data_IF_563271634537
#
_entry.id   IF_563271634537
#
_cell.length_a   1.000
_cell.length_b   1.000
_cell.length_c   1.000
_cell.angle_alpha   90.00
_cell.angle_beta   90.00
_cell.angle_gamma   90.00
#
_symmetry.space_group_name_H-M   'P 1'
#
loop_
_entity.id
_entity.type
_entity.pdbx_description
1 polymer ?
#
# COMPACT_ATOMS: atom_id res chain seq x y z
N UNK A 1 19.71 25.20 -0.41
CA UNK A 1 19.60 23.55 0.15
C UNK A 1 19.60 23.24 -1.67
N UNK A 2 19.97 22.28 -2.42
CA UNK A 2 19.86 21.34 -3.67
C UNK A 2 18.38 21.02 -3.29
N UNK A 3 17.91 21.14 -4.58
CA UNK A 3 16.40 20.37 -4.52
C UNK A 3 16.28 19.11 -4.51
N UNK A 4 17.36 18.40 -4.80
CA UNK A 4 16.86 16.33 -4.75
C UNK A 4 17.44 16.76 -3.00
N UNK A 5 18.03 17.14 -2.45
CA UNK A 5 18.18 16.80 -0.73
C UNK A 5 17.09 17.18 0.04
N UNK A 6 16.64 18.65 -0.58
CA UNK A 6 15.44 18.92 0.31
C UNK A 6 14.29 17.63 0.08
N UNK A 7 13.82 17.22 -1.14
CA UNK A 7 13.20 16.13 -1.42
C UNK A 7 13.82 14.38 -0.47
N UNK A 8 14.61 14.35 -0.95
CA UNK A 8 15.14 13.28 -0.27
C UNK A 8 14.93 12.93 1.67
N UNK A 9 15.36 14.46 2.18
CA UNK A 9 14.57 14.92 3.47
C UNK A 9 13.43 14.50 3.41
N UNK A 10 12.70 15.35 2.79
CA UNK A 10 10.97 15.34 2.85
C UNK A 10 10.90 13.40 3.17
N UNK A 11 11.34 12.77 2.25
CA UNK A 11 10.93 11.70 2.21
C UNK A 11 11.13 10.35 3.23
N UNK A 12 11.79 10.87 4.11
CA UNK A 12 12.13 10.41 5.35
C UNK A 12 11.79 10.98 6.57
N UNK A 13 10.73 11.92 6.10
CA UNK A 13 10.43 13.37 7.36
C UNK A 13 8.78 12.32 7.84
N UNK A 14 8.12 13.27 8.80
CA UNK A 14 7.30 13.25 9.44
C UNK A 14 6.70 14.58 8.79
N UNK A 15 5.62 14.75 8.59
CA UNK A 15 4.88 15.97 8.09
C UNK A 15 3.90 16.59 8.95
N UNK A 16 3.23 17.77 9.44
CA UNK A 16 2.13 18.00 10.27
C UNK A 16 1.26 18.31 9.22
N UNK A 17 0.31 18.17 9.26
CA UNK A 17 -0.73 18.34 8.25
C UNK A 17 -2.00 18.91 9.37
N UNK A 18 -3.20 19.39 8.70
CA UNK A 18 -3.74 20.47 9.38
C UNK A 18 -5.12 19.47 9.44
N UNK A 19 -5.72 19.23 10.39
CA UNK A 19 -7.38 18.20 10.51
C UNK A 19 -7.62 19.11 11.18
N UNK A 20 -9.44 18.74 11.71
CA UNK A 20 -10.21 19.30 12.46
C UNK A 20 -10.14 18.91 13.69
N UNK A 21 -10.63 19.56 14.44
CA UNK A 21 -10.59 18.56 15.88
C UNK A 21 -11.64 17.90 15.99
N UNK A 22 -12.51 17.95 15.59
CA UNK A 22 -13.73 16.93 15.69
C UNK A 22 -13.44 15.46 14.95
N UNK A 23 -12.22 15.89 13.63
CA UNK A 23 -12.07 14.36 13.14
C UNK A 23 -10.89 13.79 14.33
N UNK A 24 -9.89 14.85 14.56
CA UNK A 24 -8.86 14.30 16.10
C UNK A 24 -9.79 13.19 17.50
N UNK A 25 -11.08 13.99 17.91
CA UNK A 25 -12.14 13.76 18.59
C UNK A 25 -13.39 12.19 17.82
N UNK A 26 -12.46 11.78 16.60
CA UNK A 26 -13.39 10.54 16.35
C UNK A 26 -14.97 10.89 16.00
N UNK A 27 -15.25 12.26 16.19
CA UNK A 27 -16.54 12.86 15.76
C UNK A 27 -16.99 12.75 14.25
N UNK A 28 -16.08 12.97 13.07
CA UNK A 28 -16.35 12.74 11.73
C UNK A 28 -15.12 12.25 11.29
N UNK A 29 -14.81 11.76 10.01
CA UNK A 29 -13.79 10.78 9.64
C UNK A 29 -12.83 12.14 9.24
N UNK A 30 -11.58 11.14 9.17
CA UNK A 30 -9.91 12.06 9.22
C UNK A 30 -9.99 12.79 7.74
N UNK A 31 -10.35 13.89 7.24
CA UNK A 31 -10.10 14.20 6.50
C UNK A 31 -8.72 15.42 5.46
N UNK A 32 -7.81 15.26 4.28
CA UNK A 32 -7.11 16.45 4.58
C UNK A 32 -8.01 17.39 4.34
N UNK A 33 -6.81 18.70 5.07
CA UNK A 33 -7.12 19.77 4.79
C UNK A 33 -6.67 20.39 4.00
N UNK A 34 -7.51 20.99 3.24
CA UNK A 34 -7.38 21.74 1.85
C UNK A 34 -7.42 22.91 1.84
N UNK A 35 -6.29 23.69 0.93
CA UNK A 35 -6.90 25.29 0.08
C UNK A 35 -7.05 25.51 -1.39
N UNK A 36 -8.34 26.48 -1.36
CA UNK A 36 -8.29 26.32 -3.33
C UNK A 36 -7.64 27.81 -3.75
N UNK A 37 -6.62 27.32 -4.78
CA UNK A 37 -5.52 29.05 -5.17
C UNK A 37 -5.73 28.70 -6.43
N UNK A 38 -6.17 29.89 -6.77
CA UNK A 38 -6.23 29.64 -8.87
C UNK A 38 -6.80 28.58 -9.54
N UNK A 39 -7.82 28.30 -9.00
CA UNK A 39 -8.58 26.75 -8.88
C UNK A 39 -7.83 25.68 -8.74
N UNK A 40 -6.89 25.43 -8.53
CA UNK A 40 -6.39 24.04 -8.24
C UNK A 40 -6.27 23.99 -6.00
N UNK A 41 -6.67 22.22 -5.81
CA UNK A 41 -6.49 22.04 -4.83
C UNK A 41 -4.97 21.94 -4.10
N UNK A 42 -4.95 22.65 -3.10
CA UNK A 42 -3.84 22.29 -2.07
C UNK A 42 -3.51 21.41 -0.82
N UNK A 43 -3.20 20.52 -0.69
CA UNK A 43 -3.05 19.50 0.58
C UNK A 43 -1.90 20.35 0.90
N UNK A 44 -2.21 20.95 2.93
CA UNK A 44 -1.26 21.90 3.55
C UNK A 44 -0.49 21.03 4.15
N UNK A 45 0.81 20.78 4.17
CA UNK A 45 1.70 20.16 5.05
C UNK A 45 2.64 21.20 5.57
N UNK A 46 3.00 20.81 6.69
CA UNK A 46 4.40 22.01 7.63
C UNK A 46 5.34 20.69 8.01
N UNK A 47 6.74 21.25 8.05
CA UNK A 47 7.78 20.68 8.36
C UNK A 47 7.76 20.18 10.07
N UNK A 48 6.86 21.17 10.79
CA UNK A 48 6.32 21.26 12.27
C UNK A 48 5.62 21.84 12.96
N UNK A 49 5.26 21.21 14.08
CA UNK A 49 4.34 22.25 14.77
C UNK A 49 4.49 23.93 14.87
N UNK A 50 5.65 23.85 14.87
CA UNK A 50 6.26 25.80 14.98
C UNK A 50 6.12 26.10 13.70
N UNK A 51 6.37 25.31 12.69
CA UNK A 51 6.07 26.01 11.60
C UNK A 51 4.32 25.98 11.22
N UNK A 52 3.74 24.87 11.38
CA UNK A 52 2.43 25.23 11.39
C UNK A 52 1.63 26.26 11.94
N UNK A 53 2.23 26.30 13.14
CA UNK A 53 1.59 28.04 14.15
C UNK A 53 2.01 28.99 14.02
N UNK A 54 3.01 28.80 13.17
CA UNK A 54 3.78 30.05 12.55
C UNK A 54 3.08 30.70 11.15
N UNK A 55 2.79 29.83 10.45
CA UNK A 55 2.01 30.19 8.86
C UNK A 55 0.40 30.03 9.70
N UNK A 56 0.33 29.63 10.05
CA UNK A 56 -1.74 29.08 10.47
C UNK A 56 -2.17 28.32 9.86
N UNK A 57 -3.67 27.90 9.47
CA UNK A 57 -4.32 27.23 8.96
C UNK A 57 -5.58 27.25 9.46
N UNK A 58 -6.89 27.08 8.09
CA UNK A 58 -8.09 27.29 8.53
C UNK A 58 -8.96 27.25 10.27
N UNK A 59 -9.58 27.93 10.36
CA UNK A 59 -10.18 28.68 11.73
C UNK A 59 -10.40 27.04 12.44
N UNK A 60 -9.69 26.32 13.93
CA UNK A 60 -9.94 25.31 14.64
C UNK A 60 -9.39 24.11 13.87
N UNK A 61 -8.85 24.20 13.10
CA UNK A 61 -7.74 23.06 12.69
C UNK A 61 -6.41 22.98 13.93
N UNK A 62 -6.17 22.02 13.77
CA UNK A 62 -5.18 21.22 14.55
C UNK A 62 -3.59 20.37 14.20
N UNK A 63 -2.78 20.27 14.70
CA UNK A 63 -1.75 19.74 14.09
C UNK A 63 -1.44 18.66 13.95
N UNK A 64 -1.54 17.63 13.43
CA UNK A 64 -1.70 16.39 13.32
C UNK A 64 -0.09 15.55 12.47
N UNK A 65 0.95 14.86 13.11
CA UNK A 65 2.03 14.54 12.69
C UNK A 65 1.70 13.04 11.26
N UNK A 66 2.12 12.76 10.46
CA UNK A 66 1.88 12.33 9.20
C UNK A 66 2.89 11.63 8.50
N UNK A 67 3.58 10.25 8.69
CA UNK A 67 4.71 10.02 7.65
C UNK A 67 4.50 10.13 6.27
N UNK A 68 5.79 10.79 5.25
CA UNK A 68 5.41 11.32 4.64
C UNK A 68 4.96 10.06 3.08
N UNK A 69 5.71 8.68 3.58
CA UNK A 69 5.34 7.92 3.08
C UNK A 69 3.59 7.56 3.23
N UNK A 70 2.97 7.64 4.04
CA UNK A 70 1.62 7.43 4.78
C UNK A 70 0.98 8.27 3.62
N UNK A 71 1.22 9.74 3.45
CA UNK A 71 0.65 10.62 2.83
C UNK A 71 0.68 10.50 1.51
N UNK A 72 1.73 9.87 1.03
CA UNK A 72 1.83 9.63 -0.51
C UNK A 72 0.94 8.66 -1.28
N UNK A 73 0.87 7.10 0.22
CA UNK A 73 0.71 5.84 -0.23
C UNK A 73 -1.31 6.31 -0.13
N UNK A 74 -1.96 7.12 0.55
CA UNK A 74 -3.32 7.63 0.86
C UNK A 74 -3.30 8.50 -0.44
N UNK A 75 -2.66 9.15 -0.98
CA UNK A 75 -2.83 10.27 -1.68
C UNK A 75 -4.21 10.14 -2.43
N UNK A 76 -5.16 11.23 -1.53
CA UNK A 76 -7.00 11.47 -2.22
C UNK A 76 -6.90 11.90 -3.62
N UNK A 77 -6.69 12.57 -3.87
CA UNK A 77 -6.93 13.09 -5.53
C UNK A 77 -5.63 13.00 -6.69
N UNK A 78 -5.88 12.34 -7.57
CA UNK A 78 -4.65 13.17 -8.37
C UNK A 78 -4.54 14.40 -9.35
N UNK A 79 -5.42 15.31 -8.85
CA UNK A 79 -5.78 16.56 -9.15
C UNK A 79 -4.92 17.60 -8.28
N UNK A 80 -4.82 16.89 -7.15
CA UNK A 80 -4.44 17.85 -6.23
C UNK A 80 -2.75 18.08 -6.42
N UNK A 81 -2.58 19.09 -5.20
CA UNK A 81 -0.83 19.55 -5.03
C UNK A 81 -0.79 19.16 -3.54
N UNK A 82 0.82 19.47 -3.11
CA UNK A 82 1.33 19.55 -2.11
C UNK A 82 1.81 20.65 -1.76
N UNK A 83 1.25 21.63 -1.21
CA UNK A 83 2.37 22.97 -0.22
C UNK A 83 2.86 22.34 0.88
N UNK A 84 4.08 22.36 0.76
CA UNK A 84 5.00 22.15 2.00
C UNK A 84 5.45 23.76 2.79
N UNK A 85 4.91 24.00 3.93
CA UNK A 85 5.76 25.32 4.60
C UNK A 85 5.09 26.40 4.03
N UNK A 86 3.84 26.75 3.00
CA UNK A 86 3.31 27.83 2.41
C UNK A 86 4.06 29.07 2.84
N UNK A 87 4.02 29.89 1.78
CA UNK A 87 4.79 31.32 2.23
C UNK A 87 6.05 31.61 2.67
N UNK A 88 6.37 30.41 3.32
CA UNK A 88 8.15 30.19 3.71
C UNK A 88 8.93 30.64 2.49
N UNK A 89 10.37 30.98 2.52
CA UNK A 89 11.06 30.86 1.69
C UNK A 89 12.00 29.56 1.38
N UNK A 90 11.48 28.44 2.65
CA UNK A 90 11.73 26.62 2.54
C UNK A 90 10.67 26.33 1.56
N UNK A 91 9.23 26.83 1.28
CA UNK A 91 7.99 26.35 0.79
C UNK A 91 8.55 25.04 -0.27
N UNK A 92 8.11 24.09 -0.20
CA UNK A 92 7.52 23.12 -1.35
C UNK A 92 6.53 23.12 -2.17
N UNK A 93 6.14 22.95 -3.18
CA UNK A 93 4.85 23.31 -4.01
C UNK A 93 5.51 21.92 -5.41
N UNK A 94 4.78 20.23 -4.77
CA UNK A 94 5.01 19.50 -5.36
C UNK A 94 3.51 18.93 -5.74
N UNK A 95 3.65 18.13 -7.28
CA UNK A 95 2.32 17.84 -8.14
C UNK A 95 2.32 16.55 -7.49
N UNK A 96 0.95 15.71 -7.32
CA UNK A 96 0.53 14.55 -6.48
C UNK A 96 1.52 13.05 -7.08
N UNK A 97 1.70 13.25 -8.49
CA UNK A 97 2.57 12.26 -9.51
C UNK A 97 4.21 12.28 -8.24
N UNK A 98 4.45 13.56 -8.00
CA UNK A 98 5.52 13.51 -7.48
C UNK A 98 5.68 13.26 -6.00
N UNK A 99 4.82 13.29 -5.35
CA UNK A 99 4.25 13.12 -4.02
C UNK A 99 4.86 11.21 -3.79
N UNK A 100 3.62 10.85 -4.31
CA UNK A 100 3.65 9.34 -4.64
C UNK A 100 4.90 8.94 -5.70
N UNK A 101 5.44 8.99 -5.95
CA UNK A 101 6.86 8.85 -6.89
C UNK A 101 7.71 9.22 -5.23
N UNK A 102 7.85 9.78 -4.58
CA UNK A 102 8.75 10.20 -3.97
C UNK A 102 8.97 8.86 -2.21
N UNK A 103 7.58 8.58 -2.71
CA UNK A 103 6.67 8.04 -0.88
C UNK A 103 7.25 6.48 -1.67
N UNK A 104 7.83 5.96 -3.14
CA UNK A 104 7.85 4.82 -3.14
C UNK A 104 9.08 4.24 -2.81
N UNK A 105 10.50 4.90 -2.89
CA UNK A 105 11.93 4.90 -3.58
C UNK A 105 12.69 4.25 -2.62
N UNK A 106 12.29 3.53 -2.01
CA UNK A 106 12.75 3.01 -0.74
C UNK A 106 14.28 1.80 -1.25
N UNK A 107 15.28 1.67 -0.76
CA UNK A 107 16.17 1.12 -1.02
C UNK A 107 15.59 -0.36 -0.68
N UNK A 108 15.75 -1.51 -1.84
CA UNK A 108 15.73 -2.83 -1.07
C UNK A 108 17.44 -2.99 -0.39
N UNK A 109 16.95 -2.78 1.09
CA UNK A 109 18.27 -2.80 1.93
C UNK A 109 18.84 -4.34 2.21
N UNK A 110 19.63 -4.99 2.21
CA UNK A 110 20.20 -6.39 2.85
C UNK A 110 19.88 -7.76 2.85
N UNK A 111 19.52 -8.36 2.05
CA UNK A 111 20.05 -9.62 1.86
C UNK A 111 18.67 -10.61 2.22
N UNK A 112 17.61 -9.98 2.38
CA UNK A 112 16.52 -11.21 2.41
C UNK A 112 15.46 -11.01 1.15
N UNK A 113 14.99 -11.97 0.71
CA UNK A 113 14.08 -11.46 -0.50
C UNK A 113 12.46 -11.44 -0.08
N UNK A 114 12.14 -10.31 -0.39
CA UNK A 114 10.56 -10.13 0.59
C UNK A 114 9.20 -11.06 0.30
N UNK A 115 9.18 -11.63 1.18
CA UNK A 115 7.76 -12.37 0.94
C UNK A 115 6.48 -11.55 0.53
N UNK A 116 5.95 -12.07 -1.06
CA UNK A 116 4.57 -11.46 -1.34
C UNK A 116 3.74 -12.22 -0.65
N UNK A 117 2.12 -11.82 -0.84
CA UNK A 117 1.19 -12.89 -0.44
C UNK A 117 0.04 -12.16 -1.23
N UNK A 118 -0.99 -13.10 -1.84
CA UNK A 118 -2.01 -12.86 -2.58
C UNK A 118 -3.20 -13.30 -2.15
N UNK A 119 -4.53 -12.92 -2.36
CA UNK A 119 -5.37 -13.74 -1.59
C UNK A 119 -6.10 -14.03 -2.92
N UNK A 120 -6.23 -15.53 -2.98
CA UNK A 120 -6.93 -16.25 -4.07
C UNK A 120 -7.78 -16.99 -3.61
N UNK A 121 -8.84 -17.26 -5.03
CA UNK A 121 -10.23 -17.65 -4.65
C UNK A 121 -9.79 -19.78 -4.64
N UNK A 122 -11.05 -20.04 -4.13
CA UNK A 122 -11.24 -21.49 -3.99
C UNK A 122 -10.79 -22.11 -5.34
N UNK A 123 -11.56 -21.63 -6.49
CA UNK A 123 -11.24 -21.98 -7.90
C UNK A 123 -9.82 -22.73 -8.43
N UNK A 124 -9.17 -20.92 -7.62
CA UNK A 124 -7.92 -21.17 -8.42
C UNK A 124 -6.95 -21.78 -7.63
N UNK A 125 -7.19 -22.01 -5.87
CA UNK A 125 -6.63 -23.44 -5.55
C UNK A 125 -6.89 -24.70 -5.93
N UNK A 126 -8.14 -24.81 -6.39
CA UNK A 126 -8.52 -26.55 -7.05
C UNK A 126 -7.41 -27.04 -8.31
N UNK A 127 -7.65 -25.45 -9.27
CA UNK A 127 -6.99 -25.62 -10.13
C UNK A 127 -4.99 -25.86 -10.02
N UNK A 128 -4.70 -25.26 -8.78
CA UNK A 128 -3.56 -25.56 -8.79
C UNK A 128 -3.05 -26.56 -8.41
N UNK A 129 -4.45 -27.30 -7.01
CA UNK A 129 -3.94 -28.76 -6.93
C UNK A 129 -4.10 -29.90 -7.69
N UNK A 130 -5.02 -29.53 -8.61
CA UNK A 130 -5.66 -30.51 -9.81
C UNK A 130 -4.09 -30.28 -10.89
N UNK A 131 -2.69 -29.09 -10.92
CA UNK A 131 -2.39 -29.05 -12.19
C UNK A 131 -2.52 -28.59 -13.32
N UNK A 132 -3.50 -28.03 -12.94
CA UNK A 132 -4.24 -27.53 -14.50
C UNK A 132 -4.05 -26.30 -14.54
N UNK A 133 -3.76 -25.16 -13.45
CA UNK A 133 -2.76 -23.93 -13.48
C UNK A 133 -1.69 -23.97 -12.17
N UNK A 134 -0.67 -23.23 -12.73
CA UNK A 134 0.76 -23.01 -11.92
C UNK A 134 1.73 -21.39 -11.99
N UNK A 135 0.70 -20.60 -13.36
CA UNK A 135 1.52 -18.96 -12.89
C UNK A 135 0.75 -18.50 -12.03
N UNK A 136 1.35 -17.64 -11.49
CA UNK A 136 0.72 -16.53 -10.86
C UNK A 136 0.78 -15.37 -11.16
N UNK A 137 -0.71 -15.22 -11.48
CA UNK A 137 -0.83 -13.56 -11.74
C UNK A 137 -2.08 -12.87 -10.83
N UNK A 138 -1.93 -11.11 -11.47
CA UNK A 138 -2.67 -10.58 -10.42
C UNK A 138 -2.25 -9.66 -9.49
N UNK A 139 -2.93 -8.99 -8.30
CA UNK A 139 -1.79 -8.49 -7.69
C UNK A 139 -1.83 -9.40 -6.39
N UNK A 140 -0.75 -8.48 -5.77
CA UNK A 140 0.33 -9.23 -4.79
C UNK A 140 0.84 -7.91 -4.06
N UNK A 141 0.88 -8.71 -2.59
CA UNK A 141 1.40 -7.18 -1.74
C UNK A 141 2.28 -7.73 -0.50
N UNK A 142 3.67 -6.46 -0.11
CA UNK A 142 4.28 -7.36 0.30
C UNK A 142 4.29 -7.57 1.75
N UNK A 143 4.57 -8.68 2.56
CA UNK A 143 3.75 -9.44 3.77
C UNK A 143 4.37 -8.60 4.69
N UNK A 144 5.66 -8.23 5.06
CA UNK A 144 5.93 -7.33 5.86
C UNK A 144 6.12 -6.00 5.84
N UNK A 145 5.55 -5.35 4.99
CA UNK A 145 5.09 -3.86 5.44
C UNK A 145 4.23 -3.85 6.73
N UNK A 146 3.19 -5.10 6.84
CA UNK A 146 2.57 -4.26 8.03
C UNK A 146 2.65 -5.78 8.73
N UNK A 147 1.85 -5.63 10.36
CA UNK A 147 1.68 -6.76 11.16
C UNK A 147 0.18 -6.84 10.72
N UNK A 148 -0.26 -8.21 9.30
CA UNK A 148 -2.05 -7.90 8.81
C UNK A 148 -2.53 -8.95 10.08
N UNK A 149 -3.64 -8.60 9.99
CA UNK A 149 -4.20 -9.27 10.75
C UNK A 149 -4.48 -10.70 10.52
N UNK A 150 -4.92 -11.57 11.28
CA UNK A 150 -5.07 -13.31 11.14
C UNK A 150 -6.52 -13.13 11.43
N UNK A 151 -7.52 -12.51 11.39
CA UNK A 151 -9.08 -12.77 11.27
C UNK A 151 -8.95 -12.58 9.28
N UNK A 152 -10.22 -12.90 8.26
CA UNK A 152 -10.28 -12.91 7.44
C UNK A 152 -11.04 -11.63 6.91
N UNK A 153 -12.00 -11.21 7.65
CA UNK A 153 -12.67 -9.42 7.29
C UNK A 153 -11.70 -8.86 7.69
N UNK A 154 -10.97 -8.26 8.68
CA UNK A 154 -9.89 -7.55 9.12
C UNK A 154 -8.78 -7.91 7.96
N UNK A 155 -8.54 -8.88 7.62
CA UNK A 155 -7.62 -9.07 6.36
C UNK A 155 -7.94 -8.24 5.27
N UNK A 156 -8.93 -8.39 5.17
CA UNK A 156 -9.79 -8.52 3.92
C UNK A 156 -9.82 -6.72 3.49
N UNK A 157 -10.07 -6.14 5.10
CA UNK A 157 -10.27 -4.96 5.13
C UNK A 157 -9.36 -3.99 5.15
N UNK A 158 -7.82 -4.58 5.81
CA UNK A 158 -6.76 -4.04 5.55
C UNK A 158 -6.14 -3.80 3.73
N UNK A 159 -6.61 -5.07 3.21
CA UNK A 159 -5.81 -4.59 1.92
C UNK A 159 -6.88 -4.08 1.01
N UNK A 160 -8.22 -3.90 1.54
CA UNK A 160 -9.32 -3.02 0.80
C UNK A 160 -9.94 -3.62 -0.33
N UNK A 161 -10.27 -5.28 0.65
CA UNK A 161 -11.05 -5.89 -0.63
C UNK A 161 -12.18 -6.57 -0.11
N UNK A 162 -12.97 -7.02 -0.75
CA UNK A 162 -14.54 -6.96 -0.55
C UNK A 162 -14.54 -8.20 0.68
N UNK A 163 -15.68 -7.82 2.01
CA UNK A 163 -15.40 -8.74 3.19
C UNK A 163 -16.52 -9.75 3.05
N UNK A 164 -17.06 -9.71 1.88
CA UNK A 164 -18.19 -10.94 1.59
C UNK A 164 -17.38 -11.95 1.13
N UNK A 165 -16.73 -12.59 1.54
CA UNK A 165 -16.53 -14.29 1.06
C UNK A 165 -16.52 -15.45 2.17
N UNK A 166 -16.68 -16.22 2.04
CA UNK A 166 -17.12 -17.22 2.63
C UNK A 166 -15.78 -17.90 3.16
N UNK A 167 -14.75 -18.21 2.46
CA UNK A 167 -13.65 -18.26 2.65
C UNK A 167 -12.20 -17.99 2.03
N UNK A 168 -11.20 -17.72 2.56
CA UNK A 168 -10.33 -16.81 2.39
C UNK A 168 -9.08 -17.97 2.30
N UNK A 169 -8.23 -17.60 0.89
CA UNK A 169 -7.26 -18.21 0.77
C UNK A 169 -5.46 -17.28 0.56
N UNK A 170 -4.87 -17.81 0.72
CA UNK A 170 -3.31 -16.88 0.63
C UNK A 170 -2.56 -17.54 -0.11
N UNK A 171 -1.65 -16.82 -1.02
CA UNK A 171 -1.01 -17.51 -1.82
C UNK A 171 0.44 -16.82 -1.30
N UNK A 172 1.34 -17.45 -0.96
CA UNK A 172 2.79 -16.80 -0.22
C UNK A 172 3.48 -17.52 -1.00
N UNK A 173 5.04 -16.31 -1.33
CA UNK A 173 5.89 -16.43 -2.01
C UNK A 173 7.52 -15.92 -1.63
N UNK A 174 8.29 -16.11 -1.95
CA UNK A 174 10.11 -14.91 -2.19
C UNK A 174 10.11 -14.29 -3.81
N UNK A 175 9.97 -13.26 -3.09
CA UNK A 175 10.04 -12.38 -4.69
C UNK A 175 11.32 -12.74 -5.32
N UNK A 176 11.32 -13.91 -6.18
CA UNK A 176 12.71 -13.77 -7.08
C UNK A 176 12.10 -13.71 -8.50
N UNK A 177 13.52 -12.65 -8.94
CA UNK A 177 13.26 -11.92 -9.94
C UNK A 177 12.26 -10.35 -9.44
N UNK A 178 13.04 -9.53 -8.85
CA UNK A 178 11.76 -8.58 -8.62
C UNK A 178 11.74 -7.51 -10.05
N UNK A 179 12.47 -7.98 -11.06
CA UNK A 179 12.25 -7.39 -12.52
C UNK A 179 10.25 -7.77 -12.88
N UNK A 180 10.54 -8.78 -12.44
CA UNK A 180 8.98 -9.62 -13.11
C UNK A 180 7.89 -9.34 -11.95
N UNK A 181 8.12 -8.33 -11.33
CA UNK A 181 7.23 -7.54 -9.91
C UNK A 181 6.66 -6.07 -10.08
N UNK A 182 6.27 -5.61 -10.97
CA UNK A 182 6.14 -4.26 -11.56
C UNK A 182 4.79 -3.63 -10.56
N UNK A 183 5.08 -2.50 -9.76
CA UNK A 183 4.33 -1.62 -9.16
C UNK A 183 3.25 -1.02 -9.75
N UNK A 184 2.05 -1.21 -9.47
CA UNK A 184 0.98 -0.66 -10.92
C UNK A 184 0.62 0.80 -10.44
N UNK A 185 1.35 1.48 -10.86
CA UNK A 185 1.23 2.74 -10.74
C UNK A 185 0.14 3.02 -11.87
N UNK A 186 -0.63 4.04 -11.26
CA UNK A 186 -2.07 4.93 -12.04
C UNK A 186 -1.05 5.97 -13.24
N UNK A 187 -2.23 6.25 -14.46
CA UNK A 187 -1.63 6.78 -14.98
C UNK A 187 -1.77 7.73 -14.75
N UNK A 188 -2.47 8.36 -13.66
CA UNK A 188 -2.91 9.97 -13.18
C UNK A 188 -1.33 10.38 -12.16
N UNK A 189 -0.47 9.10 -11.81
CA UNK A 189 0.47 9.52 -11.46
C UNK A 189 1.97 9.07 -12.07
N UNK A 190 2.12 9.22 -13.80
CA UNK A 190 2.83 9.02 -14.57
C UNK A 190 3.19 7.41 -15.09
N UNK A 191 1.94 6.97 -14.39
CA UNK A 191 2.05 5.05 -14.60
C UNK A 191 1.71 4.59 -15.88
N UNK A 192 1.54 3.33 -15.55
CA UNK A 192 1.20 2.44 -17.25
C UNK A 192 -0.38 1.61 -16.24
N UNK A 193 -0.65 1.13 -15.19
CA UNK A 193 -1.73 0.79 -15.07
C UNK A 193 -3.23 1.10 -14.90
N UNK A 194 -3.84 1.17 -15.56
CA UNK A 194 -5.74 0.90 -15.59
C UNK A 194 -6.32 0.10 -14.99
N UNK A 195 -6.81 0.01 -14.21
CA UNK A 195 -7.89 -0.73 -12.86
C UNK A 195 -9.23 -0.41 -12.73
N UNK A 196 -10.08 -1.31 -12.62
CA UNK A 196 -11.43 -0.63 -12.18
C UNK A 196 -10.98 -0.05 -10.27
N UNK A 197 -12.18 0.54 -9.65
CA UNK A 197 -12.33 0.18 -7.87
C UNK A 197 -12.03 -1.10 -7.54
N UNK A 198 -10.98 -0.84 -6.26
CA UNK A 198 -11.11 -0.20 -5.60
C UNK A 198 -9.40 0.35 -5.69
N UNK A 199 -8.84 -0.01 -7.07
CA UNK A 199 -7.16 0.34 -7.35
C UNK A 199 -7.21 2.26 -7.38
N UNK A 200 -6.08 2.74 -6.58
CA UNK A 200 -6.09 3.68 -6.14
C UNK A 200 -4.48 3.99 -7.34
N UNK A 201 -3.86 3.37 -7.81
CA UNK A 201 -2.96 3.76 -8.59
C UNK A 201 -1.62 4.13 -7.98
N UNK A 202 -1.53 4.03 -6.52
CA UNK A 202 -0.58 4.85 -5.29
C UNK A 202 1.08 4.02 -5.46
N UNK A 203 0.51 2.36 -5.82
CA UNK A 203 1.26 1.29 -6.18
C UNK A 203 1.12 0.94 -4.14
N UNK A 204 -0.02 1.33 -3.91
CA UNK A 204 0.10 0.45 -2.38
C UNK A 204 -1.85 -0.09 -2.40
N UNK A 205 -1.81 -0.90 -1.55
CA UNK A 205 -3.17 -1.82 -1.48
C UNK A 205 -4.39 -0.47 -0.66
N UNK A 206 -5.50 -0.93 -1.60
CA UNK A 206 -7.17 -0.21 -1.11
C UNK A 206 -6.93 0.52 0.07
N UNK A 207 -6.77 -0.77 0.88
CA UNK A 207 -7.05 -0.33 2.80
C UNK A 207 -6.82 0.85 2.97
N UNK A 208 -6.91 1.64 4.26
CA UNK A 208 -6.99 2.57 4.97
C UNK A 208 -6.12 2.40 6.07
N UNK A 209 -5.38 1.03 7.12
CA UNK A 209 -5.10 0.81 7.77
C UNK A 209 -3.62 1.01 7.51
N UNK A 210 -2.90 0.43 6.55
CA UNK A 210 -1.75 -0.01 6.67
C UNK A 210 -0.88 0.30 4.83
N UNK A 211 0.03 0.71 5.20
CA UNK A 211 1.15 1.25 3.81
C UNK A 211 1.58 -0.25 3.57
N UNK A 212 1.11 -0.98 2.67
CA UNK A 212 1.29 -2.00 2.00
C UNK A 212 1.56 -1.96 0.34
N UNK A 213 2.88 -2.34 -0.17
CA UNK A 213 3.37 -1.81 -1.02
C UNK A 213 2.57 -3.01 -2.13
N UNK A 214 2.14 -2.79 -2.65
CA UNK A 214 1.60 -3.58 -4.14
C UNK A 214 2.24 -3.83 -5.85
N UNK A 215 2.05 -5.24 -5.85
CA UNK A 215 2.62 -5.62 -7.19
C UNK A 215 1.97 -5.76 -7.86
N UNK A 216 1.73 -5.84 -9.61
CA UNK A 216 1.23 -6.66 -10.55
C UNK A 216 2.10 -7.72 -10.76
N UNK A 217 1.87 -9.05 -10.62
CA UNK A 217 2.26 -10.03 -11.16
C UNK A 217 1.60 -10.61 -12.73
N UNK A 218 2.03 -10.75 -13.12
CA UNK A 218 1.89 -11.35 -15.21
C UNK A 218 2.84 -12.54 -15.21
N UNK A 219 1.99 -13.89 -15.10
CA UNK A 219 1.68 -14.88 -15.21
C UNK A 219 3.86 -15.96 -14.86
N UNK A 220 3.89 -15.29 -13.45
CA UNK A 220 4.97 -15.78 -13.25
C UNK A 220 5.44 -17.47 -12.44
N UNK A 221 6.18 -18.15 -12.38
CA UNK A 221 6.12 -19.19 -12.49
C UNK A 221 6.27 -19.49 -10.96
N UNK A 222 5.91 -20.46 -9.72
CA UNK A 222 5.91 -19.88 -8.10
C UNK A 222 7.16 -20.46 -8.04
N UNK A 223 7.90 -19.76 -7.44
CA UNK A 223 9.62 -20.61 -6.46
C UNK A 223 9.16 -21.47 -5.80
N UNK A 224 10.48 -22.03 -5.69
CA UNK A 224 10.42 -23.49 -4.49
C UNK A 224 9.95 -22.93 -3.38
N UNK A 225 9.04 -24.04 -2.40
CA UNK A 225 8.69 -23.31 -1.06
C UNK A 225 7.49 -22.30 -1.09
N UNK A 226 6.85 -22.40 -2.39
CA UNK A 226 5.88 -21.26 -2.06
C UNK A 226 4.22 -22.24 -1.65
N UNK A 227 3.72 -21.08 -0.90
CA UNK A 227 2.68 -21.49 0.29
C UNK A 227 1.25 -21.38 -0.26
N UNK A 228 0.54 -22.10 -0.16
CA UNK A 228 -1.38 -21.96 -0.17
C UNK A 228 -1.47 -21.92 1.36
N UNK A 229 -2.02 -21.12 1.92
CA UNK A 229 -2.73 -21.03 3.44
C UNK A 229 -4.02 -21.34 3.18
N UNK A 230 -5.28 -21.74 4.11
CA UNK A 230 -6.75 -21.22 4.09
C UNK A 230 -6.92 -20.75 5.54
N UNK A 231 -7.68 -19.86 5.60
CA UNK A 231 -7.88 -18.95 6.98
C UNK A 231 -9.28 -19.04 6.78
N UNK A 232 -9.62 -19.72 7.19
CA UNK A 232 -11.24 -19.52 7.77
C UNK A 232 -11.82 -18.83 8.58
N UNK A 233 -13.24 -18.11 8.21
CA UNK A 233 -13.94 -17.48 9.03
C UNK A 233 -14.17 -17.84 10.78
N UNK A 234 -13.21 -17.06 11.82
CA UNK A 234 -12.96 -17.50 13.05
C UNK A 234 -12.13 -18.12 13.57
N UNK A 235 -11.17 -19.25 12.72
CA UNK A 235 -10.46 -20.06 12.98
C UNK A 235 -8.75 -19.49 11.99
N UNK A 236 -8.02 -20.32 12.89
CA UNK A 236 -6.74 -20.40 12.23
C UNK A 236 -6.15 -20.18 11.41
N UNK A 237 -5.14 -19.65 10.89
CA UNK A 237 -4.72 -19.60 9.46
C UNK A 237 -4.15 -20.93 9.98
N UNK A 238 -4.03 -21.51 8.67
CA UNK A 238 -3.70 -23.49 8.39
C UNK A 238 -2.83 -23.26 6.55
N UNK A 239 -1.91 -23.88 6.60
CA UNK A 239 -1.11 -24.13 5.38
C UNK A 239 -1.72 -25.66 4.63
N UNK A 240 -1.98 -25.30 3.78
CA UNK A 240 -2.26 -26.74 2.96
C UNK A 240 -1.41 -27.32 2.21
N UNK A 241 -0.82 -26.51 1.36
CA UNK A 241 0.29 -26.77 0.76
C UNK A 241 1.30 -26.08 0.38
N UNK A 242 2.59 -26.57 -0.43
CA UNK A 242 3.68 -26.37 -0.98
C UNK A 242 3.96 -26.50 -2.19
N UNK A 243 4.34 -25.84 -2.52
CA UNK A 243 5.17 -25.84 -4.36
C UNK A 243 6.63 -26.34 -4.33
N UNK A 244 6.43 -27.27 -5.03
CA UNK A 244 7.83 -28.49 -5.52
C UNK A 244 8.03 -27.88 -6.61
N UNK A 245 9.47 -27.03 -7.04
CA UNK A 245 9.79 -26.76 -8.80
C UNK A 245 10.32 -27.64 -9.14
N UNK A 246 10.93 -29.24 -8.75
CA UNK A 246 11.43 -30.17 -9.08
C UNK A 246 10.53 -31.09 -9.69
N UNK A 247 8.94 -31.29 -9.24
CA UNK A 247 8.59 -32.36 -9.49
C UNK A 247 7.07 -31.05 -10.29
N UNK A 248 6.90 -29.96 -10.02
CA UNK A 248 6.21 -28.60 -10.72
C UNK A 248 5.08 -29.03 -10.27
N UNK A 249 4.63 -29.47 -8.99
CA UNK A 249 3.45 -29.90 -8.62
C UNK A 249 3.36 -29.11 -6.72
N UNK A 250 1.83 -28.63 -6.70
CA UNK A 250 1.70 -28.16 -5.45
C UNK A 250 1.47 -29.82 -4.22
N UNK A 251 1.99 -29.87 -3.26
CA UNK A 251 2.34 -30.85 -2.28
C UNK A 251 1.01 -30.52 -1.32
N UNK A 252 0.15 -31.50 -1.06
CA UNK A 252 -1.13 -30.98 0.12
C UNK A 252 0.06 -31.44 1.27
N UNK A 253 -0.34 -30.52 2.57
CA UNK A 253 -0.02 -30.60 3.35
C UNK A 253 -0.81 -31.40 4.48
N UNK A 254 -0.27 -32.67 5.11
CA UNK A 254 -1.45 -33.35 5.98
C UNK A 254 -1.35 -32.78 7.14
N UNK A 255 -2.23 -32.68 7.50
CA UNK A 255 -2.90 -32.56 9.06
C UNK A 255 -2.13 -33.62 10.13
N UNK A 256 -1.51 -33.29 10.96
CA UNK A 256 -1.23 -33.96 11.94
C UNK A 256 -2.40 -34.24 13.05
N UNK A 257 -2.12 -35.85 12.45
CA UNK A 257 -2.97 -36.70 13.29
C UNK A 257 -2.69 -36.55 14.35
#
# INVERSE_FOLDING_TARGET
MELRAALEALRDSDLVVPVSAAAVEGREPLSWATTTVDGRTWLLAFTSEETFAQVGSAPGAVPRPVAFLQLGAFWPDPEWYLAVDPGLSTQLLLEAATVVRLARDEPADAGEMPVLQQVISLDLVTRYLGGEHFAISGYAHRLDDAPLPDDSASLLRALGLPVDVDEVYLLRWAMVGPELYRVPYGTAFGGWAREAPPFRGTGFVAGPEFVIREYKVDGVAPPHGSEIFHLPAGGPERRIALFDADQRRWLMVRRPS
#
